data_IF_089637129431
#
_entry.id   IF_089637129431
#
_cell.length_a   1.000
_cell.length_b   1.000
_cell.length_c   1.000
_cell.angle_alpha   90.00
_cell.angle_beta   90.00
_cell.angle_gamma   90.00
#
_symmetry.space_group_name_H-M   'P 1'
#
loop_
_entity.id
_entity.type
_entity.pdbx_description
1 polymer ?
#
# COMPACT_ATOMS: atom_id res chain seq x y z
N UNK A 1 13.26 -33.44 19.56
CA UNK A 1 12.23 -33.50 18.33
C UNK A 1 12.75 -31.70 18.42
N UNK A 2 13.84 -31.68 16.92
CA UNK A 2 13.61 -29.98 16.67
C UNK A 2 12.35 -29.50 16.15
N UNK A 3 11.47 -28.76 16.57
CA UNK A 3 10.41 -28.23 15.89
C UNK A 3 11.05 -27.80 14.47
N UNK A 4 10.34 -27.89 13.66
CA UNK A 4 10.44 -26.84 12.21
C UNK A 4 10.75 -25.27 12.31
N UNK A 5 11.53 -24.12 12.17
CA UNK A 5 11.02 -23.04 11.76
C UNK A 5 9.81 -22.92 11.38
N UNK A 6 8.82 -21.87 12.15
CA UNK A 6 7.73 -21.62 11.45
C UNK A 6 7.85 -20.93 10.39
N UNK A 7 7.04 -21.32 9.64
CA UNK A 7 6.49 -20.68 8.21
C UNK A 7 6.41 -19.43 7.94
N UNK A 8 7.06 -18.71 7.43
CA UNK A 8 7.39 -17.56 7.24
C UNK A 8 6.18 -16.58 6.19
N UNK A 9 6.12 -17.33 5.25
CA UNK A 9 4.41 -17.62 4.25
C UNK A 9 3.78 -18.54 4.38
N UNK A 10 2.98 -18.54 4.96
CA UNK A 10 1.63 -19.47 5.01
C UNK A 10 0.90 -19.61 3.86
N UNK A 11 0.95 -20.59 2.84
CA UNK A 11 -0.26 -20.69 1.74
C UNK A 11 -0.95 -21.65 1.98
N UNK A 12 -2.41 -21.26 1.93
CA UNK A 12 -3.73 -22.34 1.83
C UNK A 12 -4.54 -22.54 0.58
N UNK A 13 -4.93 -23.47 0.34
CA UNK A 13 -5.22 -23.67 -0.93
C UNK A 13 -6.57 -24.09 -0.73
N UNK A 14 -7.96 -23.32 -1.41
CA UNK A 14 -9.34 -23.01 -0.82
C UNK A 14 -9.95 -23.37 -1.87
N UNK A 15 -10.13 -24.02 -2.85
CA UNK A 15 -10.94 -24.56 -4.16
C UNK A 15 -9.84 -23.97 -4.89
N UNK A 16 -10.77 -22.41 -5.51
CA UNK A 16 -10.20 -21.61 -6.60
C UNK A 16 -9.44 -20.71 -6.36
N UNK A 17 -9.29 -20.33 -4.77
CA UNK A 17 -8.23 -19.33 -4.23
C UNK A 17 -7.16 -19.80 -3.35
N UNK A 18 -5.93 -18.61 -3.51
CA UNK A 18 -4.82 -18.72 -3.12
C UNK A 18 -4.41 -17.87 -2.15
N UNK A 19 -4.66 -18.32 -0.76
CA UNK A 19 -4.30 -17.63 0.20
C UNK A 19 -3.53 -17.37 0.75
N UNK A 20 -2.37 -16.24 0.38
CA UNK A 20 -1.07 -16.04 1.12
C UNK A 20 -0.97 -15.65 2.33
N UNK A 21 -0.39 -15.86 3.44
CA UNK A 21 -0.37 -15.29 4.68
C UNK A 21 1.18 -14.93 5.52
N UNK A 22 1.55 -13.29 5.08
CA UNK A 22 3.08 -12.95 6.31
C UNK A 22 2.80 -13.51 7.23
N UNK A 23 3.60 -14.41 8.09
CA UNK A 23 3.69 -15.11 9.01
C UNK A 23 4.61 -14.56 9.91
N UNK A 24 4.93 -13.13 9.95
CA UNK A 24 5.87 -12.73 11.16
C UNK A 24 5.34 -11.85 11.76
N UNK A 25 4.54 -11.91 12.60
CA UNK A 25 3.44 -10.83 13.15
C UNK A 25 4.64 -10.26 14.42
N UNK A 26 5.54 -10.61 15.09
CA UNK A 26 6.64 -10.13 15.76
C UNK A 26 7.57 -9.09 15.17
N UNK A 27 8.38 -8.99 13.80
CA UNK A 27 8.49 -8.80 13.26
C UNK A 27 7.84 -7.93 12.15
N UNK A 28 6.74 -7.25 12.39
CA UNK A 28 6.02 -6.68 11.88
C UNK A 28 5.70 -6.82 10.34
N UNK A 29 5.49 -8.24 9.91
CA UNK A 29 5.58 -8.99 8.97
C UNK A 29 6.49 -8.49 7.29
N UNK A 30 7.84 -7.59 7.85
CA UNK A 30 8.56 -7.59 7.37
C UNK A 30 8.88 -8.51 6.37
N UNK A 31 9.23 -7.81 5.12
CA UNK A 31 9.45 -8.33 3.97
C UNK A 31 10.76 -7.75 3.42
N UNK A 32 11.32 -9.76 4.14
CA UNK A 32 12.70 -9.63 3.95
C UNK A 32 13.36 -10.27 2.51
N UNK A 33 14.44 -10.45 1.95
CA UNK A 33 14.67 -11.59 0.86
C UNK A 33 14.18 -12.58 0.75
N UNK A 34 14.10 -13.63 1.55
CA UNK A 34 13.41 -14.95 1.94
C UNK A 34 12.02 -14.90 1.84
N UNK A 35 11.31 -13.75 2.56
CA UNK A 35 9.36 -14.11 2.16
C UNK A 35 9.85 -13.31 0.98
N UNK A 36 10.33 -12.13 0.34
CA UNK A 36 10.22 -11.97 -1.51
C UNK A 36 10.05 -13.21 -2.11
N UNK A 37 11.12 -13.99 -1.43
CA UNK A 37 11.55 -15.12 -3.24
C UNK A 37 10.65 -16.15 -2.48
N UNK A 38 9.87 -16.60 -1.01
CA UNK A 38 9.20 -17.27 -1.03
C UNK A 38 7.36 -16.90 -1.73
N UNK A 39 7.45 -15.70 -1.76
CA UNK A 39 6.12 -14.71 -2.52
C UNK A 39 6.42 -14.93 -4.06
N UNK A 40 7.44 -14.63 -4.70
CA UNK A 40 7.68 -15.06 -5.83
C UNK A 40 7.17 -16.17 -6.63
N UNK A 41 7.94 -16.94 -5.87
CA UNK A 41 7.74 -18.90 -5.83
C UNK A 41 6.16 -19.29 -5.80
N UNK A 42 5.89 -18.68 -4.76
CA UNK A 42 4.19 -19.22 -5.18
C UNK A 42 3.54 -18.17 -5.86
N UNK A 43 3.53 -17.21 -6.62
CA UNK A 43 3.19 -16.34 -7.45
C UNK A 43 3.27 -17.30 -8.43
N UNK A 44 4.71 -17.65 -8.83
CA UNK A 44 5.00 -18.09 -10.52
C UNK A 44 4.42 -19.56 -10.36
N UNK A 45 4.10 -20.00 -9.59
CA UNK A 45 3.19 -21.47 -8.89
C UNK A 45 1.89 -21.35 -9.34
N UNK A 46 1.20 -20.22 -8.78
CA UNK A 46 -0.69 -20.14 -9.09
C UNK A 46 -0.52 -19.72 -10.42
N UNK A 47 0.51 -18.59 -10.75
CA UNK A 47 0.07 -18.00 -12.31
C UNK A 47 0.28 -19.22 -13.61
N UNK A 48 0.74 -20.94 -13.40
CA UNK A 48 0.96 -21.60 -13.93
C UNK A 48 -0.47 -22.79 -14.10
N UNK A 49 -1.32 -22.27 -12.42
CA UNK A 49 -2.54 -23.69 -11.93
C UNK A 49 -3.69 -22.97 -12.48
N UNK A 50 -4.35 -23.64 -13.60
CA UNK A 50 -5.43 -23.60 -14.06
C UNK A 50 -6.92 -23.84 -12.80
N UNK A 51 -6.16 -24.10 -11.81
CA UNK A 51 -7.23 -24.02 -10.53
C UNK A 51 -7.09 -22.86 -9.52
N UNK A 52 -6.08 -21.91 -9.95
CA UNK A 52 -5.98 -20.63 -9.26
C UNK A 52 -6.43 -19.08 -9.88
N UNK A 53 -7.71 -19.22 -9.92
CA UNK A 53 -8.95 -17.84 -10.30
C UNK A 53 -8.02 -16.77 -9.50
N UNK A 54 -7.84 -16.49 -8.04
CA UNK A 54 -7.67 -15.49 -7.32
C UNK A 54 -6.23 -15.99 -6.33
N UNK A 55 -6.02 -14.57 -6.16
CA UNK A 55 -4.99 -14.84 -4.83
C UNK A 55 -5.43 -13.61 -3.75
N UNK A 56 -5.48 -14.21 -2.28
CA UNK A 56 -5.81 -13.03 -1.45
C UNK A 56 -4.05 -13.11 -0.48
N UNK A 57 -3.53 -12.13 -0.90
CA UNK A 57 -2.86 -11.62 0.07
C UNK A 57 -3.06 -11.09 1.64
N UNK A 58 -2.35 -11.17 2.78
CA UNK A 58 -2.82 -10.84 4.34
C UNK A 58 -1.18 -10.85 4.77
N UNK A 59 -1.39 -10.17 6.17
CA UNK A 59 -0.91 -10.35 7.22
C UNK A 59 -1.48 -11.02 8.55
N UNK A 60 -0.33 -11.97 8.86
CA UNK A 60 -0.83 -12.51 10.35
C UNK A 60 -0.95 -11.47 11.57
N UNK A 61 -1.86 -11.24 12.61
CA UNK A 61 -1.65 -10.31 13.32
C UNK A 61 -2.23 -8.84 13.30
N UNK A 62 -1.98 -7.74 13.53
CA UNK A 62 -2.85 -6.58 13.43
C UNK A 62 -2.31 -5.53 12.52
N UNK A 63 -0.88 -6.00 11.65
CA UNK A 63 -1.00 -5.13 10.38
C UNK A 63 -0.29 -5.87 9.10
N UNK A 64 -0.58 -5.92 8.00
CA UNK A 64 -0.01 -6.23 7.03
C UNK A 64 1.42 -6.64 6.75
N UNK A 65 2.18 -5.41 6.22
CA UNK A 65 3.26 -5.46 6.04
C UNK A 65 4.34 -4.16 6.86
N UNK A 66 4.94 -4.11 7.33
CA UNK A 66 5.81 -2.97 7.38
C UNK A 66 6.97 -2.59 6.05
N UNK A 67 6.67 -3.31 5.03
CA UNK A 67 7.21 -2.94 4.36
C UNK A 67 8.10 -3.79 3.63
N UNK A 68 9.48 -3.63 2.72
CA UNK A 68 10.69 -4.24 2.35
C UNK A 68 11.82 -3.07 2.75
N UNK A 69 12.86 -4.11 2.08
CA UNK A 69 14.45 -3.17 1.48
C UNK A 69 13.82 -2.49 0.58
N UNK A 70 13.98 -0.97 0.72
CA UNK A 70 13.71 0.01 -0.50
C UNK A 70 14.27 0.45 -1.29
N UNK A 71 15.96 -0.05 -1.14
CA UNK A 71 16.73 0.10 -1.77
C UNK A 71 17.18 -0.26 -3.36
N UNK A 72 15.98 -1.01 -3.97
CA UNK A 72 15.82 -1.97 -4.70
C UNK A 72 14.88 -1.82 -5.81
N UNK A 73 13.80 -0.72 -5.62
CA UNK A 73 12.47 -0.32 -6.12
C UNK A 73 12.13 1.11 -6.19
N UNK A 74 13.04 1.91 -6.97
CA UNK A 74 12.34 3.32 -7.14
C UNK A 74 12.46 3.17 -8.74
N UNK A 75 10.97 3.59 -9.13
CA UNK A 75 10.73 3.82 -10.41
C UNK A 75 9.62 4.67 -10.29
N UNK A 76 9.14 5.47 -11.35
CA UNK A 76 8.70 6.94 -10.50
C UNK A 76 7.21 7.30 -10.43
N UNK A 77 6.73 8.13 -9.46
CA UNK A 77 5.46 9.08 -9.75
C UNK A 77 5.57 10.40 -8.84
N UNK A 78 4.98 11.46 -8.87
CA UNK A 78 5.29 12.56 -8.07
C UNK A 78 4.96 12.40 -6.55
N UNK A 79 3.84 11.29 -6.39
CA UNK A 79 3.19 11.03 -5.18
C UNK A 79 3.94 10.05 -4.32
N UNK A 80 4.93 9.10 -4.80
CA UNK A 80 5.98 8.33 -4.26
C UNK A 80 7.03 9.18 -3.66
N UNK A 81 7.90 10.01 -4.52
CA UNK A 81 8.41 10.96 -4.08
C UNK A 81 8.22 12.00 -2.89
N UNK A 82 7.04 12.39 -2.70
CA UNK A 82 6.75 13.26 -1.49
C UNK A 82 6.75 12.12 -0.55
N UNK A 83 5.79 11.17 -0.87
CA UNK A 83 5.85 10.15 0.51
C UNK A 83 7.81 9.76 0.84
N UNK A 84 8.25 9.29 0.28
CA UNK A 84 9.77 8.88 0.29
C UNK A 84 10.51 9.88 0.88
N UNK A 85 10.72 11.12 0.60
CA UNK A 85 11.26 12.46 1.50
C UNK A 85 10.61 13.25 2.02
N UNK A 86 9.00 12.96 2.66
CA UNK A 86 8.82 13.32 3.69
C UNK A 86 8.39 12.36 5.03
N UNK A 87 8.34 10.99 4.33
CA UNK A 87 8.07 9.84 5.78
C UNK A 87 6.56 10.29 6.52
N UNK A 88 5.48 11.05 5.95
CA UNK A 88 4.34 10.56 5.86
C UNK A 88 3.42 9.54 5.93
N UNK A 89 2.74 9.35 7.37
CA UNK A 89 2.02 8.58 7.33
C UNK A 89 1.00 8.71 7.28
N UNK A 90 0.50 7.89 6.19
CA UNK A 90 -1.01 8.37 5.95
C UNK A 90 -1.88 6.54 6.41
N UNK A 91 -3.46 7.15 6.74
CA UNK A 91 -3.90 6.68 7.42
C UNK A 91 -4.71 5.91 5.97
N UNK A 92 -6.00 4.85 6.39
CA UNK A 92 -6.29 3.74 5.30
C UNK A 92 -7.41 5.16 4.38
N UNK A 93 -8.29 6.34 4.73
CA UNK A 93 -9.15 7.14 4.53
C UNK A 93 -8.19 7.68 2.88
N UNK A 94 -6.82 8.28 3.48
CA UNK A 94 -5.54 8.90 3.07
C UNK A 94 -5.39 8.24 1.83
N UNK A 95 -4.79 6.80 1.94
CA UNK A 95 -4.43 6.00 0.96
C UNK A 95 -5.56 5.93 -0.22
N UNK A 96 -7.07 6.05 0.17
CA UNK A 96 -7.51 5.80 -0.95
C UNK A 96 -7.94 7.02 -1.81
N UNK A 97 -7.62 7.82 -1.17
CA UNK A 97 -8.07 9.39 -2.05
C UNK A 97 -6.58 9.90 -2.68
N UNK A 98 -5.24 9.31 -1.73
CA UNK A 98 -3.93 9.28 -2.85
C UNK A 98 -4.18 7.99 -4.16
N UNK A 99 -5.44 7.56 -4.14
CA UNK A 99 -4.53 6.41 -5.34
C UNK A 99 -4.14 5.46 -5.21
N UNK A 100 -3.95 5.01 -4.09
CA UNK A 100 -2.90 4.32 -3.31
C UNK A 100 -3.92 2.76 -3.09
N UNK A 101 -4.88 2.67 -3.09
CA UNK A 101 -5.76 1.85 -2.70
C UNK A 101 -7.14 2.11 -3.44
N UNK A 102 -7.45 0.91 -3.92
CA UNK A 102 -8.96 1.01 -4.87
C UNK A 102 -10.12 1.24 -3.92
N UNK A 103 -9.86 0.09 -3.21
CA UNK A 103 -11.39 0.02 -2.14
C UNK A 103 -11.26 0.65 -0.52
N UNK A 104 -11.82 1.31 0.21
CA UNK A 104 -11.95 0.57 1.83
C UNK A 104 -13.06 0.14 2.79
N UNK A 105 -12.38 -0.71 2.98
CA UNK A 105 -13.63 -2.08 3.87
C UNK A 105 -13.13 -1.39 5.20
N UNK A 106 -13.85 -1.04 6.19
CA UNK A 106 -13.51 -1.71 7.65
C UNK A 106 -13.08 -2.87 8.01
N UNK A 107 -12.20 -2.73 9.19
CA UNK A 107 -11.81 -4.27 9.47
C UNK A 107 -12.86 -4.88 10.29
N UNK A 108 -13.86 -5.03 10.88
CA UNK A 108 -14.62 -5.96 11.03
C UNK A 108 -15.45 -6.47 9.80
N UNK A 109 -15.31 -5.78 8.98
CA UNK A 109 -15.89 -6.44 7.48
C UNK A 109 -15.41 -7.18 7.14
N UNK A 110 -13.95 -7.24 7.05
CA UNK A 110 -12.82 -8.17 6.24
C UNK A 110 -13.30 -9.78 6.58
N UNK A 111 -13.24 -10.17 7.48
CA UNK A 111 -14.13 -11.33 7.56
C UNK A 111 -15.06 -11.88 6.90
N UNK A 112 -15.98 -11.23 6.60
CA UNK A 112 -17.39 -11.35 6.07
C UNK A 112 -17.04 -10.87 4.32
N UNK A 113 -15.99 -10.33 3.76
CA UNK A 113 -15.40 -9.80 2.56
C UNK A 113 -15.00 -11.15 2.00
N UNK A 114 -14.13 -11.55 2.82
CA UNK A 114 -13.25 -12.96 2.75
C UNK A 114 -13.99 -14.20 2.19
N UNK A 115 -15.08 -14.33 3.15
CA UNK A 115 -15.46 -15.47 2.84
C UNK A 115 -16.73 -15.57 1.36
N UNK A 116 -16.86 -14.04 1.76
CA UNK A 116 -18.05 -13.85 0.26
C UNK A 116 -16.95 -13.95 -0.62
N UNK A 117 -15.65 -13.43 -0.70
CA UNK A 117 -14.89 -13.69 -2.13
C UNK A 117 -14.82 -15.17 -2.98
N UNK A 118 -14.20 -16.13 -1.48
CA UNK A 118 -14.14 -17.30 -1.41
C UNK A 118 -15.77 -18.29 -1.77
N UNK A 119 -16.76 -17.48 -2.09
CA UNK A 119 -18.29 -18.10 -2.42
C UNK A 119 -18.38 -17.81 -3.86
N UNK A 120 -17.74 -16.69 -4.62
CA UNK A 120 -18.12 -16.48 -5.99
C UNK A 120 -17.92 -18.33 -6.72
N UNK A 121 -18.82 -18.17 -7.80
CA UNK A 121 -18.81 -19.19 -8.62
C UNK A 121 -17.56 -19.00 -9.56
N UNK A 122 -16.70 -20.40 -10.13
CA UNK A 122 -15.88 -20.66 -10.76
C UNK A 122 -16.35 -19.77 -12.85
N UNK A 123 -15.67 -19.04 -12.70
CA UNK A 123 -15.56 -18.07 -14.58
C UNK A 123 -16.45 -17.40 -14.33
N UNK A 124 -16.80 -16.67 -13.33
CA UNK A 124 -17.61 -15.21 -13.33
C UNK A 124 -16.48 -13.81 -13.32
N UNK A 125 -16.57 -12.99 -13.96
CA UNK A 125 -16.06 -11.98 -14.33
C UNK A 125 -15.07 -11.34 -13.46
N UNK A 126 -14.67 -10.57 -13.58
CA UNK A 126 -13.54 -9.64 -12.87
C UNK A 126 -14.77 -8.76 -12.13
N UNK A 127 -15.80 -8.20 -13.30
CA UNK A 127 -16.82 -7.71 -12.55
C UNK A 127 -17.47 -8.16 -11.28
N UNK A 128 -17.69 -9.14 -11.04
CA UNK A 128 -18.06 -9.52 -10.43
C UNK A 128 -17.87 -9.74 -8.97
N UNK A 129 -15.64 -9.87 -8.43
CA UNK A 129 -15.03 -9.69 -7.82
C UNK A 129 -14.86 -8.17 -7.29
N UNK A 130 -15.58 -7.22 -8.37
CA UNK A 130 -15.42 -5.61 -8.27
C UNK A 130 -16.65 -5.22 -7.39
N UNK A 131 -18.17 -6.06 -7.73
CA UNK A 131 -19.12 -6.25 -7.28
C UNK A 131 -19.56 -6.50 -5.62
N UNK A 132 -18.80 -7.25 -5.65
CA UNK A 132 -18.70 -8.05 -4.13
C UNK A 132 -17.65 -7.30 -3.19
N UNK A 133 -16.19 -6.55 -4.00
CA UNK A 133 -15.88 -5.58 -2.53
C UNK A 133 -16.49 -4.14 -2.93
N UNK A 134 -17.05 -3.58 -3.73
CA UNK A 134 -18.09 -2.64 -3.71
C UNK A 134 -19.23 -2.69 -2.72
N UNK A 135 -19.86 -4.12 -2.18
CA UNK A 135 -20.74 -4.01 -1.13
C UNK A 135 -20.46 -3.84 0.40
N UNK A 136 -18.98 -4.34 0.44
CA UNK A 136 -18.52 -4.31 1.41
C UNK A 136 -17.33 -2.88 1.86
N UNK A 137 -17.70 -2.10 1.08
CA UNK A 137 -17.28 -1.11 0.74
C UNK A 137 -17.50 0.32 1.59
N UNK A 138 -17.00 1.25 1.75
CA UNK A 138 -17.25 2.63 2.11
C UNK A 138 -17.04 3.54 1.71
N UNK A 139 -17.54 4.56 1.12
CA UNK A 139 -17.10 5.80 0.12
C UNK A 139 -16.40 6.65 1.67
N UNK A 140 -15.17 7.02 0.98
CA UNK A 140 -14.35 7.70 1.95
C UNK A 140 -14.37 9.38 1.90
N UNK A 141 -14.89 9.96 2.58
CA UNK A 141 -15.06 11.59 2.31
C UNK A 141 -13.60 11.62 3.26
N UNK A 142 -12.23 12.79 2.73
CA UNK A 142 -11.71 13.56 3.29
C UNK A 142 -11.56 14.27 4.32
N UNK A 143 -11.32 14.59 5.05
CA UNK A 143 -11.22 15.26 5.89
C UNK A 143 -10.62 16.56 5.33
N UNK A 144 -11.32 18.32 5.45
CA UNK A 144 -10.60 19.70 5.09
C UNK A 144 -9.24 19.48 5.56
N UNK A 145 -9.37 19.11 6.67
CA UNK A 145 -7.51 18.89 7.34
C UNK A 145 -6.50 18.17 7.14
N UNK A 146 -6.69 16.97 5.82
CA UNK A 146 -5.89 16.42 5.60
C UNK A 146 -5.07 16.79 4.41
N UNK A 147 -3.68 16.51 4.71
CA UNK A 147 -2.82 16.93 3.44
C UNK A 147 -3.26 16.36 2.00
N UNK A 148 -4.11 15.82 1.57
CA UNK A 148 -5.20 15.38 0.60
C UNK A 148 -5.69 16.36 0.25
N UNK A 149 -6.20 17.41 0.93
CA UNK A 149 -7.04 18.98 0.26
C UNK A 149 -5.37 19.67 -0.09
N UNK A 150 -4.82 19.44 -0.55
CA UNK A 150 -3.47 19.93 -0.58
C UNK A 150 -2.34 19.69 -1.66
N UNK A 151 -2.94 18.41 -1.96
CA UNK A 151 -1.92 17.84 -3.09
C UNK A 151 -2.06 18.02 -4.67
N UNK A 152 -2.81 19.12 -4.94
CA UNK A 152 -2.67 19.81 -5.77
C UNK A 152 -1.30 21.04 -6.04
N UNK A 153 -0.84 21.36 -4.63
CA UNK A 153 -0.13 22.29 -4.50
C UNK A 153 1.06 21.03 -4.51
N UNK A 154 0.97 19.62 -3.84
CA UNK A 154 2.01 19.11 -3.92
C UNK A 154 2.48 18.73 -4.99
N UNK A 155 1.66 17.83 -5.75
CA UNK A 155 1.67 17.56 -6.88
C UNK A 155 2.21 18.33 -8.28
N UNK A 156 2.11 19.80 -8.10
CA UNK A 156 2.37 20.86 -9.14
C UNK A 156 4.27 21.35 -8.76
N UNK A 157 4.15 21.04 -7.28
CA UNK A 157 5.84 21.59 -6.40
C UNK A 157 6.71 20.12 -7.23
N UNK A 158 6.50 19.13 -7.16
CA UNK A 158 6.69 18.12 -7.23
C UNK A 158 6.65 17.48 -9.09
N UNK A 159 6.39 18.23 -9.88
CA UNK A 159 5.95 18.33 -11.02
C UNK A 159 7.49 19.25 -11.88
N UNK A 160 8.06 19.30 -11.02
CA UNK A 160 9.16 20.10 -11.58
C UNK A 160 10.89 18.92 -12.03
N UNK A 161 11.23 19.34 -12.75
CA UNK A 161 12.39 18.43 -13.17
C UNK A 161 13.47 18.20 -12.33
N UNK A 162 13.70 19.14 -11.61
CA UNK A 162 14.80 19.59 -10.64
C UNK A 162 14.43 19.26 -9.16
N UNK A 163 14.77 18.47 -7.98
CA UNK A 163 14.79 19.19 -7.14
C UNK A 163 15.25 19.92 -5.92
N UNK A 164 16.18 21.25 -6.86
CA UNK A 164 16.13 22.84 -6.95
C UNK A 164 15.25 23.46 -7.09
N UNK A 165 14.30 23.27 -7.76
CA UNK A 165 13.15 23.65 -9.05
C UNK A 165 11.85 23.24 -7.54
N UNK A 166 11.87 22.42 -7.28
CA UNK A 166 10.98 21.74 -6.21
C UNK A 166 11.64 22.33 -5.43
N UNK A 167 12.35 22.22 -4.75
CA UNK A 167 12.46 23.12 -3.51
C UNK A 167 12.01 25.01 -3.50
N UNK A 168 12.36 25.38 -4.66
CA UNK A 168 12.25 26.65 -4.76
C UNK A 168 10.33 26.70 -4.79
N UNK A 169 9.96 25.95 -5.69
CA UNK A 169 8.65 25.93 -5.68
C UNK A 169 8.04 25.74 -4.39
N UNK A 170 8.18 24.63 -3.25
CA UNK A 170 7.77 24.78 -2.56
C UNK A 170 7.86 25.70 -0.81
N UNK A 171 9.24 26.74 -1.49
CA UNK A 171 9.26 27.92 -0.93
C UNK A 171 8.65 28.99 -1.15
N UNK A 172 7.89 29.08 -2.11
CA UNK A 172 7.35 30.18 -2.84
C UNK A 172 5.43 29.96 -2.36
N UNK A 173 5.28 28.80 -2.21
CA UNK A 173 4.05 28.22 -1.90
C UNK A 173 4.17 28.53 0.04
N UNK A 174 4.94 28.04 0.48
CA UNK A 174 5.63 28.61 1.47
C UNK A 174 5.39 30.18 2.70
N UNK A 175 5.28 31.04 1.59
CA UNK A 175 5.63 32.11 1.72
C UNK A 175 3.37 32.42 2.03
N UNK A 176 2.69 31.89 1.53
CA UNK A 176 1.43 32.29 1.85
C UNK A 176 0.75 32.19 2.94
N UNK A 177 0.09 32.69 3.36
CA UNK A 177 -0.44 32.24 4.89
C UNK A 177 -1.07 31.13 5.15
N UNK A 178 -2.33 30.64 3.88
CA UNK A 178 -2.66 29.25 3.96
C UNK A 178 -1.74 28.29 4.17
N UNK A 179 -1.33 28.23 3.85
CA UNK A 179 0.51 27.13 3.49
C UNK A 179 1.23 26.93 4.34
N UNK A 180 1.21 27.77 5.68
CA UNK A 180 1.67 27.02 6.70
C UNK A 180 2.21 25.50 7.04
N UNK A 181 1.55 24.47 6.78
CA UNK A 181 1.71 23.51 6.35
C UNK A 181 2.84 22.85 5.51
N UNK A 182 3.62 23.92 4.78
CA UNK A 182 4.73 23.65 3.70
C UNK A 182 6.31 23.65 4.52
N UNK A 183 6.63 24.42 5.54
CA UNK A 183 7.66 24.81 6.46
C UNK A 183 7.37 23.21 7.27
N UNK A 184 6.93 22.66 7.86
CA UNK A 184 7.20 21.40 8.00
C UNK A 184 7.65 20.35 7.03
N UNK A 185 6.97 20.31 5.84
CA UNK A 185 7.17 19.33 5.13
C UNK A 185 8.55 19.68 4.10
N UNK A 186 8.53 21.72 3.83
CA UNK A 186 10.61 21.57 3.08
C UNK A 186 11.50 21.43 4.75
N UNK A 187 11.56 21.44 6.00
CA UNK A 187 12.09 20.98 7.06
C UNK A 187 11.97 18.95 6.65
N UNK A 188 11.49 18.38 6.23
CA UNK A 188 11.68 16.79 6.38
C UNK A 188 12.32 16.61 5.19
N UNK A 189 11.65 17.40 3.71
CA UNK A 189 12.52 17.02 2.49
C UNK A 189 14.03 17.32 2.54
N UNK A 190 14.65 18.48 3.45
CA UNK A 190 15.96 19.11 3.53
C UNK A 190 16.98 18.16 4.39
N UNK A 191 16.07 17.27 5.03
CA UNK A 191 16.49 15.84 6.35
C UNK A 191 17.18 14.82 5.15
N UNK A 192 15.98 14.80 4.45
CA UNK A 192 15.81 13.06 3.36
C UNK A 192 17.25 13.54 2.69
N UNK A 193 18.23 12.13 2.85
CA UNK A 193 19.90 12.62 2.19
C UNK A 193 19.30 12.94 0.52
N UNK A 194 20.23 14.17 0.48
CA UNK A 194 20.13 14.19 -1.69
C UNK A 194 21.07 13.78 -2.55
N UNK A 195 21.14 12.85 -1.75
CA UNK A 195 22.30 11.28 -2.50
C UNK A 195 21.87 9.67 -2.07
N UNK A 196 20.56 9.43 -1.91
CA UNK A 196 20.25 8.44 -1.64
C UNK A 196 19.61 7.52 -2.36
#
# INVERSE_FOLDING_TARGET
MSSMPPEVVIADEIGRARMLTLNRPKHLNFISGKVALMLSQKLEKYEKDNNAEFIIIKGAGRIFSAGGDLQRIYDGRNTREYLGLTGVKWKGKEVIAAGLATHFVPSHKLFQLEKSLLNINNGEEDTIFRSVIDEFSTNVQIDETSVLSKFSIIDDCFSRETLEETLDSFEAEAGKKENDWIMPVLKSIKKASPIG
#
